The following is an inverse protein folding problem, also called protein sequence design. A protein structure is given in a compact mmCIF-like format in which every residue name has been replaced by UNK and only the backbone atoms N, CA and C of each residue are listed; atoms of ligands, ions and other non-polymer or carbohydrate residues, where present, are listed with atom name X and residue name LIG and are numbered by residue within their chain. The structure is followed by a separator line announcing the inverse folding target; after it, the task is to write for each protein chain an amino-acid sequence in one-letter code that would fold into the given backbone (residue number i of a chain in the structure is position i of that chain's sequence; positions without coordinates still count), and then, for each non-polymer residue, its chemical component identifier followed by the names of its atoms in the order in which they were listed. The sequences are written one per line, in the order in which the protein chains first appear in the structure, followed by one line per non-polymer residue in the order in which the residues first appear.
data_IF_360783672648
#
_entry.id   IF_360783672648
#
_cell.length_a   1.000
_cell.length_b   1.000
_cell.length_c   1.000
_cell.angle_alpha   90.00
_cell.angle_beta   90.00
_cell.angle_gamma   90.00
#
_symmetry.space_group_name_H-M   'P 1'
#
loop_
_entity.id
_entity.type
_entity.pdbx_description
1 polymer ?
#
# COMPACT_ATOMS: atom_id res chain seq x y z
N UNK A 1 -17.40 -80.04 -4.92
CA UNK A 1 -17.32 -80.82 -3.50
C UNK A 1 -16.90 -79.94 -2.40
N UNK A 2 -17.58 -79.49 -1.51
CA UNK A 2 -17.39 -79.09 -0.34
C UNK A 2 -17.53 -80.12 0.78
N UNK A 3 -17.02 -79.94 2.16
CA UNK A 3 -16.68 -79.26 2.57
C UNK A 3 -15.37 -79.42 3.61
N UNK A 4 -15.72 -78.75 4.26
CA UNK A 4 -14.39 -78.55 5.66
C UNK A 4 -13.30 -77.39 6.40
N UNK A 5 -13.57 -76.42 7.01
CA UNK A 5 -13.92 -76.34 8.53
C UNK A 5 -12.97 -76.81 9.55
N UNK A 6 -11.97 -76.03 9.98
CA UNK A 6 -12.01 -75.63 11.39
C UNK A 6 -10.39 -74.70 11.59
N UNK A 7 -11.17 -73.81 13.19
CA UNK A 7 -10.22 -72.82 13.66
C UNK A 7 -9.38 -72.85 14.95
N UNK A 8 -8.99 -72.20 15.51
CA UNK A 8 -8.16 -71.59 16.53
C UNK A 8 -6.78 -72.08 16.22
N UNK A 9 -5.40 -71.20 17.30
CA UNK A 9 -5.33 -70.25 17.52
C UNK A 9 -4.28 -70.23 18.51
N UNK A 10 -3.29 -69.11 19.13
CA UNK A 10 -2.55 -68.82 20.34
C UNK A 10 -1.01 -69.34 19.67
N UNK A 11 -0.39 -68.74 19.59
CA UNK A 11 0.56 -67.64 20.42
C UNK A 11 1.42 -68.22 21.00
N UNK A 12 3.34 -67.20 20.66
CA UNK A 12 3.36 -66.41 20.89
C UNK A 12 5.10 -66.03 20.80
N UNK A 13 5.69 -64.67 20.50
CA UNK A 13 7.13 -64.74 20.81
C UNK A 13 8.01 -64.73 19.46
N UNK A 14 9.29 -63.59 19.41
CA UNK A 14 9.08 -62.10 20.06
C UNK A 14 10.31 -61.33 18.52
N UNK A 15 10.35 -60.31 19.34
CA UNK A 15 11.30 -59.16 18.34
C UNK A 15 11.26 -59.07 17.11
N UNK A 16 11.16 -58.02 15.76
CA UNK A 16 10.88 -56.38 16.73
C UNK A 16 11.26 -55.78 15.55
N UNK A 17 11.28 -53.95 15.66
CA UNK A 17 11.07 -53.26 14.83
C UNK A 17 9.80 -52.32 14.33
N UNK A 18 9.21 -51.71 15.35
CA UNK A 18 8.63 -50.62 14.84
C UNK A 18 9.41 -49.72 14.05
N UNK A 19 8.67 -49.05 12.79
CA UNK A 19 8.89 -47.77 12.16
C UNK A 19 7.34 -47.31 11.92
N UNK A 20 7.79 -46.42 12.58
CA UNK A 20 6.43 -45.27 12.91
C UNK A 20 7.00 -44.51 11.55
N UNK A 21 6.68 -44.43 10.44
CA UNK A 21 6.24 -43.36 9.21
C UNK A 21 4.91 -43.09 9.19
N UNK A 22 5.17 -41.52 9.83
CA UNK A 22 3.93 -40.60 9.47
C UNK A 22 4.38 -39.95 8.22
N UNK A 23 3.31 -40.13 7.31
CA UNK A 23 3.52 -38.96 6.41
C UNK A 23 2.27 -38.13 6.46
N UNK A 24 3.02 -36.86 6.67
CA UNK A 24 2.95 -35.25 6.49
C UNK A 24 2.42 -35.34 5.54
N UNK A 25 0.99 -35.15 4.69
CA UNK A 25 0.86 -34.53 3.47
C UNK A 25 1.14 -32.84 3.67
N UNK A 26 1.97 -32.57 3.76
CA UNK A 26 1.95 -31.00 3.40
C UNK A 26 0.60 -30.82 2.01
N UNK A 27 -0.08 -30.09 2.49
CA UNK A 27 -0.53 -30.09 0.93
C UNK A 27 -0.22 -28.28 0.85
N UNK A 28 0.32 -28.48 -0.29
CA UNK A 28 0.60 -27.26 -1.01
C UNK A 28 -0.67 -25.58 -0.75
N UNK A 29 -0.37 -25.00 0.38
CA UNK A 29 -1.70 -23.60 0.19
C UNK A 29 -1.83 -23.21 -1.43
N UNK A 30 -3.16 -23.48 -1.72
CA UNK A 30 -3.76 -23.16 -3.17
C UNK A 30 -4.06 -22.05 -2.39
N UNK A 31 -3.22 -20.60 -1.96
CA UNK A 31 -4.13 -19.39 -1.45
C UNK A 31 -4.41 -19.08 -3.03
N UNK A 32 -5.55 -19.06 -3.34
CA UNK A 32 -5.77 -17.82 -4.58
C UNK A 32 -5.23 -16.75 -3.48
N UNK A 33 -4.54 -15.79 -4.36
CA UNK A 33 -4.21 -14.61 -4.19
C UNK A 33 -4.87 -13.27 -3.64
N UNK A 34 -5.39 -13.23 -2.35
CA UNK A 34 -6.69 -11.98 -1.93
C UNK A 34 -5.75 -10.88 -2.36
N UNK A 35 -6.70 -10.74 -3.58
CA UNK A 35 -6.51 -9.04 -3.95
C UNK A 35 -7.82 -8.56 -3.54
N UNK A 36 -7.54 -7.05 -3.34
CA UNK A 36 -8.10 -6.20 -2.58
C UNK A 36 -7.17 -6.62 -0.53
N UNK A 37 -7.44 -5.64 0.25
CA UNK A 37 -7.21 -5.84 1.59
C UNK A 37 -8.10 -6.97 2.27
N UNK A 38 -7.37 -7.95 3.33
CA UNK A 38 -8.58 -8.29 4.19
C UNK A 38 -9.29 -7.74 5.23
N UNK A 39 -10.51 -7.69 5.19
CA UNK A 39 -11.35 -7.15 6.04
C UNK A 39 -12.02 -5.81 5.55
N UNK A 40 -12.94 -5.36 6.65
CA UNK A 40 -14.37 -4.73 5.86
C UNK A 40 -13.29 -3.45 5.75
N UNK A 41 -12.24 -2.76 6.38
CA UNK A 41 -11.61 -1.71 6.46
C UNK A 41 -10.98 -2.09 4.98
N UNK A 42 -10.61 -1.13 4.09
CA UNK A 42 -9.83 -1.18 2.79
C UNK A 42 -8.78 -0.08 2.82
N UNK A 43 -8.98 1.02 3.60
CA UNK A 43 -7.92 2.18 3.23
C UNK A 43 -6.64 2.25 3.97
N UNK A 44 -5.49 2.04 3.30
CA UNK A 44 -4.24 2.56 3.57
C UNK A 44 -3.47 3.37 3.71
N UNK A 45 -2.69 4.17 4.91
CA UNK A 45 -2.34 5.56 5.30
C UNK A 45 -0.26 4.29 5.01
N UNK A 46 0.37 5.43 4.05
CA UNK A 46 1.61 5.30 3.92
C UNK A 46 2.16 6.32 4.89
N UNK A 47 2.69 6.20 5.88
CA UNK A 47 3.59 7.20 6.77
C UNK A 47 4.91 7.18 6.73
N UNK A 48 5.26 7.70 5.67
CA UNK A 48 6.83 8.01 5.02
C UNK A 48 7.74 8.66 6.08
N UNK A 49 8.74 7.22 6.11
CA UNK A 49 10.20 8.00 7.04
C UNK A 49 9.53 8.39 8.32
N UNK A 50 8.31 7.72 9.02
CA UNK A 50 7.95 8.03 9.88
C UNK A 50 8.65 7.35 11.12
N UNK A 51 9.34 7.72 12.14
CA UNK A 51 9.53 6.77 13.56
C UNK A 51 8.93 5.68 14.07
N UNK A 52 9.34 4.83 14.44
CA UNK A 52 8.44 3.45 14.64
C UNK A 52 7.72 4.03 15.67
N UNK A 53 8.07 4.45 16.74
CA UNK A 53 7.47 4.71 17.89
C UNK A 53 6.08 5.95 17.66
N UNK A 54 5.95 6.99 16.63
CA UNK A 54 5.26 8.01 16.14
C UNK A 54 4.28 7.02 15.38
N UNK A 55 4.17 6.54 14.26
CA UNK A 55 3.79 5.32 14.01
C UNK A 55 2.67 4.39 14.56
N UNK A 56 3.46 4.07 16.02
CA UNK A 56 2.70 4.06 16.92
C UNK A 56 1.56 4.53 17.91
N UNK A 57 1.76 5.92 17.94
CA UNK A 57 0.97 6.88 18.15
C UNK A 57 0.24 7.04 17.67
N UNK A 58 -0.12 7.41 15.77
CA UNK A 58 -0.99 7.97 15.18
C UNK A 58 -2.01 6.30 14.97
N UNK A 59 -1.18 5.17 14.97
CA UNK A 59 -2.26 3.17 14.84
C UNK A 59 -3.56 4.04 16.03
N UNK A 60 -2.75 4.61 17.39
CA UNK A 60 -4.28 4.59 18.44
C UNK A 60 -4.83 5.81 18.37
N UNK A 61 -4.38 7.19 18.13
CA UNK A 61 -4.52 8.65 18.32
C UNK A 61 -5.72 8.99 17.18
N UNK A 62 -5.25 8.54 15.74
CA UNK A 62 -5.98 8.65 14.34
C UNK A 62 -5.98 7.52 13.37
N UNK A 63 -5.74 6.53 13.63
CA UNK A 63 -5.89 6.02 12.22
C UNK A 63 -7.06 5.08 12.97
N UNK A 64 -7.02 4.09 14.07
CA UNK A 64 -7.67 3.61 14.56
C UNK A 64 -9.44 4.22 14.49
N UNK A 65 -9.39 5.15 15.31
CA UNK A 65 -10.42 6.14 15.54
C UNK A 65 -11.31 6.41 13.80
N UNK A 66 -10.07 6.88 12.91
CA UNK A 66 -10.71 7.30 11.75
C UNK A 66 -11.53 6.25 10.93
N UNK A 67 -11.35 4.75 11.12
CA UNK A 67 -11.41 3.55 10.63
C UNK A 67 -10.60 3.34 9.57
N UNK A 68 -8.71 3.56 9.03
CA UNK A 68 -7.88 2.78 8.47
C UNK A 68 -8.42 1.41 8.82
N UNK A 69 -7.51 0.78 7.88
CA UNK A 69 -7.66 -1.04 7.52
C UNK A 69 -6.23 -1.26 8.07
N UNK A 70 -4.91 -0.29 7.31
CA UNK A 70 -3.60 -0.32 7.11
C UNK A 70 -2.65 0.71 7.25
N UNK A 71 -1.69 0.79 7.98
CA UNK A 71 -0.60 1.74 7.81
C UNK A 71 0.67 0.71 7.35
N UNK A 72 1.13 1.55 5.85
CA UNK A 72 2.41 0.77 5.54
C UNK A 72 3.53 1.76 6.20
N UNK A 73 5.03 1.35 6.40
CA UNK A 73 5.62 1.93 6.90
C UNK A 73 6.92 1.73 6.00
N UNK A 74 8.12 2.76 5.90
CA UNK A 74 9.85 3.08 5.07
C UNK A 74 9.91 1.92 5.78
N UNK A 75 10.92 1.12 5.14
CA UNK A 75 11.96 0.17 5.25
C UNK A 75 12.37 -0.35 6.53
N UNK A 76 11.96 -1.36 7.23
CA UNK A 76 12.96 -1.59 8.73
C UNK A 76 14.27 -1.98 8.39
N UNK A 77 14.68 -2.22 7.24
CA UNK A 77 16.14 -3.47 7.22
C UNK A 77 16.97 -2.30 7.74
N UNK A 78 18.47 -2.92 8.06
CA UNK A 78 19.61 -1.66 8.15
C UNK A 78 19.73 -1.43 6.62
N UNK A 79 20.27 -0.24 6.57
CA UNK A 79 20.69 0.72 5.33
C UNK A 79 22.05 1.13 5.24
N UNK A 80 22.40 1.75 4.25
CA UNK A 80 23.48 2.82 3.93
C UNK A 80 23.45 4.21 5.07
N UNK A 81 24.11 4.72 5.64
CA UNK A 81 24.29 5.75 6.41
C UNK A 81 24.13 6.89 5.54
N UNK A 82 23.56 8.08 5.75
CA UNK A 82 23.58 9.28 5.38
C UNK A 82 21.85 10.02 5.55
N UNK A 83 21.64 11.28 5.64
CA UNK A 83 20.92 11.86 5.97
C UNK A 83 19.71 11.93 4.88
N UNK A 84 19.85 11.52 3.57
CA UNK A 84 18.45 11.23 2.24
C UNK A 84 17.64 10.40 2.27
N UNK A 85 16.67 10.46 2.51
CA UNK A 85 15.58 9.32 2.19
C UNK A 85 15.95 8.03 1.56
N UNK A 86 16.54 8.16 0.50
CA UNK A 86 16.57 6.85 -0.34
C UNK A 86 17.71 6.29 0.20
N UNK A 87 18.37 6.51 1.08
CA UNK A 87 19.34 5.97 1.68
C UNK A 87 18.60 4.49 2.63
N UNK A 88 17.72 4.80 3.24
CA UNK A 88 16.44 3.55 3.50
C UNK A 88 16.13 2.15 2.64
N UNK A 89 16.52 2.47 0.87
CA UNK A 89 16.05 1.96 0.17
C UNK A 89 17.33 1.07 -0.48
N UNK A 90 18.71 1.19 0.19
CA UNK A 90 19.80 0.71 -0.19
C UNK A 90 20.30 -0.03 1.25
N UNK A 91 19.88 -1.70 1.31
CA UNK A 91 19.59 -2.30 2.51
C UNK A 91 21.37 -2.66 2.42
N UNK A 92 21.53 -2.94 3.60
CA UNK A 92 23.05 -3.84 3.92
C UNK A 92 22.70 -5.16 4.47
N UNK A 93 21.78 -5.12 5.94
CA UNK A 93 21.28 -6.56 6.19
C UNK A 93 20.05 -6.44 6.20
N UNK A 94 19.20 -7.77 6.69
CA UNK A 94 17.80 -7.86 7.04
C UNK A 94 17.59 -7.64 8.22
N UNK A 95 18.85 -7.43 8.92
CA UNK A 95 18.37 -6.58 10.47
C UNK A 95 17.32 -5.47 10.49
N UNK A 96 16.31 -5.74 11.78
CA UNK A 96 15.51 -4.43 12.04
C UNK A 96 16.92 -3.86 12.40
N UNK A 97 17.45 -2.58 11.98
CA UNK A 97 18.33 -1.34 12.49
C UNK A 97 18.38 -0.52 11.61
N UNK A 98 17.43 0.10 11.13
CA UNK A 98 17.11 1.51 10.18
C UNK A 98 17.13 2.97 11.38
N UNK A 99 16.93 3.81 10.31
CA UNK A 99 17.07 5.09 11.25
C UNK A 99 16.04 5.44 11.96
N UNK A 100 14.72 4.84 11.84
CA UNK A 100 13.41 4.58 12.32
C UNK A 100 13.20 4.07 13.34
N UNK A 101 13.54 3.39 13.78
CA UNK A 101 13.97 2.60 15.50
C UNK A 101 14.87 1.07 15.49
N UNK A 102 14.80 0.23 16.34
CA UNK A 102 15.27 -0.85 16.77
C UNK A 102 14.24 -1.64 15.96
N UNK A 103 14.40 -3.03 16.40
CA UNK A 103 13.48 -4.23 16.49
C UNK A 103 12.37 -4.34 17.49
N UNK A 104 12.99 -3.29 18.61
CA UNK A 104 12.00 -3.29 19.46
C UNK A 104 10.59 -2.90 19.28
N UNK A 105 11.46 -1.41 19.01
CA UNK A 105 10.39 -0.63 18.49
C UNK A 105 9.49 -0.86 17.60
N UNK A 106 10.29 -1.28 16.43
CA UNK A 106 8.79 -2.14 15.31
C UNK A 106 7.82 -3.00 15.60
N UNK A 107 8.36 -3.79 16.99
CA UNK A 107 7.54 -4.84 17.34
C UNK A 107 6.59 -4.49 18.08
N UNK A 108 7.20 -2.98 19.10
CA UNK A 108 5.98 -2.41 19.93
C UNK A 108 4.96 -1.89 19.03
N UNK A 109 5.47 -1.60 18.33
CA UNK A 109 4.52 -0.27 16.51
C UNK A 109 3.72 -1.62 16.36
N UNK A 110 3.83 -2.43 15.80
CA UNK A 110 3.28 -3.24 15.48
C UNK A 110 1.97 -4.05 16.14
N UNK A 111 2.43 -4.28 17.24
CA UNK A 111 1.70 -4.45 18.89
C UNK A 111 0.32 -3.47 18.86
N UNK A 112 0.60 -2.03 19.16
CA UNK A 112 -0.28 -1.01 19.63
C UNK A 112 -0.73 -0.59 17.90
N UNK A 113 -0.22 -0.77 16.90
CA UNK A 113 -1.53 -0.62 15.82
C UNK A 113 -2.25 -1.79 15.77
N UNK A 114 -1.73 -2.99 15.90
CA UNK A 114 -2.74 -4.34 15.92
C UNK A 114 -4.02 -4.22 17.04
N UNK A 115 -3.70 -3.74 18.25
CA UNK A 115 -4.59 -2.73 19.66
C UNK A 115 -5.26 -1.70 18.74
N UNK A 116 -5.04 -1.24 17.85
CA UNK A 116 -5.98 0.23 17.59
C UNK A 116 -6.34 -0.60 16.31
N UNK A 117 -6.70 -1.80 16.29
CA UNK A 117 -7.35 -2.14 14.72
C UNK A 117 -6.78 -1.65 13.61
N UNK A 118 -5.54 -1.42 13.55
CA UNK A 118 -4.72 -1.21 12.11
C UNK A 118 -4.13 -2.15 11.76
N UNK A 119 -3.93 -2.90 10.30
CA UNK A 119 -2.70 -3.52 10.17
C UNK A 119 -1.36 -2.76 9.42
N UNK A 120 -0.70 -3.30 9.94
CA UNK A 120 0.77 -2.97 9.18
C UNK A 120 1.35 -3.97 8.22
N UNK A 121 1.84 -2.89 7.37
CA UNK A 121 2.59 -3.41 5.95
C UNK A 121 3.66 -2.74 5.89
N UNK A 122 4.76 -4.26 6.16
CA UNK A 122 5.92 -3.41 5.72
C UNK A 122 6.40 -3.40 4.09
N UNK A 123 7.45 -2.00 3.87
CA UNK A 123 8.20 -1.99 2.28
C UNK A 123 8.71 -2.89 2.30
N UNK A 124 8.87 -3.29 1.61
CA UNK A 124 10.54 -4.75 2.01
C UNK A 124 11.74 -4.50 0.60
N UNK A 125 12.20 -4.39 0.42
CA UNK A 125 13.26 -4.11 -0.70
C UNK A 125 14.42 -5.37 -0.74
N UNK A 126 13.91 -5.59 -1.58
CA UNK A 126 14.22 -7.70 -2.01
C UNK A 126 14.66 -7.63 -3.59
N UNK A 127 14.83 -6.80 -4.25
CA UNK A 127 15.54 -6.58 -5.66
C UNK A 127 16.73 -6.28 -5.19
N UNK A 128 17.29 -5.46 -4.80
CA UNK A 128 18.93 -5.35 -4.63
C UNK A 128 19.41 -5.53 -3.30
N UNK A 129 20.73 -4.67 -3.39
CA UNK A 129 21.79 -4.64 -2.05
C UNK A 129 22.02 -3.17 -2.60
N UNK A 130 22.79 -2.22 -1.44
CA UNK A 130 23.54 -0.89 -1.79
C UNK A 130 24.49 -0.75 -2.90
N UNK A 131 24.67 0.14 -3.43
CA UNK A 131 25.70 0.17 -4.67
C UNK A 131 27.58 0.77 -4.10
N UNK A 132 27.43 0.29 -2.94
CA UNK A 132 28.54 0.69 -2.49
C UNK A 132 29.37 -0.20 -1.64
N UNK A 133 30.19 0.21 -0.71
CA UNK A 133 30.73 -0.18 0.71
C UNK A 133 31.19 0.73 1.73
N UNK A 134 30.57 0.35 2.88
CA UNK A 134 30.73 1.03 3.99
C UNK A 134 30.47 0.52 5.42
N UNK A 135 29.82 1.16 6.54
CA UNK A 135 28.94 0.18 7.58
C UNK A 135 27.76 0.64 7.56
N UNK A 136 26.63 -0.42 7.93
CA UNK A 136 25.23 0.34 7.74
C UNK A 136 24.47 0.37 8.97
N UNK A 137 23.46 1.24 9.28
CA UNK A 137 23.14 1.77 10.60
C UNK A 137 22.83 1.00 11.60
N UNK A 138 23.20 -0.43 10.91
CA UNK A 138 22.89 -1.83 12.04
C UNK A 138 24.43 -1.81 12.81
N UNK A 139 25.88 -1.26 11.92
CA UNK A 139 26.87 -1.37 12.20
C UNK A 139 28.19 -2.59 11.17
N UNK A 140 27.11 -3.23 10.80
CA UNK A 140 27.18 -4.33 9.81
C UNK A 140 28.06 -3.54 8.51
N UNK A 141 29.75 -4.33 8.46
CA UNK A 141 30.44 -3.77 7.37
C UNK A 141 30.18 -4.38 6.15
N UNK A 142 30.49 -4.04 5.02
CA UNK A 142 29.63 -4.18 3.67
C UNK A 142 30.46 -3.93 2.90
N UNK A 143 30.54 -4.54 1.50
CA UNK A 143 30.99 -3.92 0.28
C UNK A 143 29.80 -4.22 -1.09
N UNK A 144 30.40 -3.78 -2.08
CA UNK A 144 29.21 -4.23 -3.06
C UNK A 144 29.45 -5.40 -3.50
N UNK A 145 28.41 -5.81 -3.71
CA UNK A 145 28.36 -8.16 -3.50
C UNK A 145 28.44 -8.76 -2.52
N UNK A 146 29.27 -8.01 -1.16
CA UNK A 146 29.82 -8.88 -0.01
C UNK A 146 29.07 -7.95 1.44
N UNK A 147 28.00 -9.06 1.62
CA UNK A 147 27.36 -8.47 2.46
C UNK A 147 27.05 -9.84 3.96
N UNK A 148 28.31 -9.93 4.54
CA UNK A 148 28.50 -11.00 5.69
C UNK A 148 27.04 -11.34 6.45
N UNK A 149 27.03 -12.32 6.13
CA UNK A 149 25.94 -13.64 6.74
C UNK A 149 24.44 -13.06 6.03
N UNK A 150 24.82 -12.35 4.77
CA UNK A 150 23.27 -12.34 4.18
C UNK A 150 23.53 -12.65 2.60
N UNK A 151 24.25 -11.66 1.97
CA UNK A 151 24.68 -12.47 0.57
C UNK A 151 26.22 -12.07 -0.05
N UNK A 152 26.75 -12.86 -0.65
CA UNK A 152 28.10 -13.09 -1.24
C UNK A 152 28.55 -12.93 -2.64
N UNK A 153 29.02 -12.45 -3.62
CA UNK A 153 28.97 -12.26 -5.13
C UNK A 153 28.60 -13.04 -5.77
N UNK A 154 28.38 -14.61 -5.77
CA UNK A 154 27.52 -15.44 -6.40
C UNK A 154 25.59 -15.12 -6.10
N UNK A 155 25.00 -14.36 -5.43
CA UNK A 155 24.12 -14.26 -5.15
C UNK A 155 23.24 -13.20 -5.76
N UNK A 156 24.39 -12.22 -6.36
CA UNK A 156 24.14 -11.50 -7.41
C UNK A 156 24.09 -11.74 -8.93
N UNK A 157 23.17 -11.07 -9.85
CA UNK A 157 23.02 -10.98 -11.21
C UNK A 157 24.64 -10.55 -11.82
N UNK A 158 24.63 -11.02 -12.99
CA UNK A 158 26.24 -11.07 -13.86
C UNK A 158 26.18 -9.82 -14.20
N UNK A 159 24.90 -9.11 -14.88
CA UNK A 159 24.83 -7.81 -15.18
C UNK A 159 25.26 -6.94 -14.05
N UNK A 160 26.40 -6.02 -14.67
CA UNK A 160 26.90 -5.01 -13.76
C UNK A 160 27.12 -3.50 -13.90
N UNK A 161 26.08 -3.75 -14.72
CA UNK A 161 25.45 -2.17 -15.19
C UNK A 161 24.33 -1.33 -15.36
N UNK A 162 24.46 -0.62 -15.27
CA UNK A 162 22.78 0.35 -15.11
C UNK A 162 22.14 0.31 -16.36
N UNK A 163 20.86 -0.08 -16.01
CA UNK A 163 20.13 0.08 -17.07
C UNK A 163 19.67 1.14 -18.03
N UNK A 164 19.29 1.00 -19.02
CA UNK A 164 19.76 2.01 -19.82
C UNK A 164 18.45 1.86 -21.35
N UNK A 165 18.12 0.81 -21.07
CA UNK A 165 16.91 0.45 -22.40
C UNK A 165 15.58 -0.84 -21.36
N UNK A 166 14.88 0.25 -20.87
CA UNK A 166 13.54 -0.49 -20.49
C UNK A 166 12.45 -1.42 -21.69
N UNK A 167 13.07 -1.48 -23.24
CA UNK A 167 12.11 -2.21 -23.86
C UNK A 167 12.68 -3.91 -23.94
N UNK A 168 13.98 -3.92 -23.01
CA UNK A 168 14.79 -4.87 -22.94
C UNK A 168 14.55 -5.32 -21.55
N UNK A 169 13.83 -6.52 -21.26
CA UNK A 169 13.36 -7.18 -19.95
C UNK A 169 14.56 -7.90 -19.44
N UNK A 170 15.72 -8.40 -19.83
CA UNK A 170 16.46 -8.84 -19.56
C UNK A 170 17.56 -8.09 -19.16
N UNK A 171 17.62 -6.73 -19.12
CA UNK A 171 18.55 -5.61 -18.78
C UNK A 171 17.71 -5.33 -17.76
N UNK A 172 16.04 -4.34 -17.75
CA UNK A 172 15.47 -4.09 -16.77
C UNK A 172 15.30 -5.31 -15.47
N UNK A 173 15.23 -6.84 -15.86
CA UNK A 173 15.44 -7.42 -14.46
C UNK A 173 16.52 -8.02 -14.22
N UNK A 174 17.59 -8.22 -14.83
CA UNK A 174 19.07 -8.26 -14.44
C UNK A 174 20.00 -7.72 -14.46
N UNK A 175 19.76 -6.23 -14.30
CA UNK A 175 21.10 -5.30 -14.53
C UNK A 175 20.52 -4.80 -13.30
N UNK A 176 21.49 -3.75 -13.34
CA UNK A 176 21.61 -2.59 -11.71
C UNK A 176 20.58 -1.83 -12.01
N UNK A 177 19.67 -1.28 -11.37
CA UNK A 177 19.00 -0.24 -10.94
C UNK A 177 19.84 1.32 -10.13
N UNK A 178 20.45 1.80 -11.12
CA UNK A 178 20.81 2.98 -10.44
C UNK A 178 22.31 2.71 -9.63
N UNK A 179 23.13 1.47 -10.39
CA UNK A 179 24.34 0.95 -9.71
C UNK A 179 24.13 0.56 -8.33
N UNK A 180 22.66 0.06 -8.64
CA UNK A 180 22.18 -0.85 -6.91
C UNK A 180 23.15 -2.41 -7.36
N UNK A 181 23.42 -3.41 -6.43
CA UNK A 181 24.17 -4.64 -6.04
C UNK A 181 22.37 -5.33 -6.57
N UNK A 182 22.04 -5.73 -7.31
CA UNK A 182 21.07 -6.79 -8.26
C UNK A 182 20.87 -7.97 -7.77
N UNK A 183 20.26 -8.72 -7.04
CA UNK A 183 20.08 -9.66 -6.23
C UNK A 183 19.47 -11.01 -7.81
N UNK A 184 20.27 -12.15 -7.63
CA UNK A 184 19.92 -12.99 -8.61
C UNK A 184 18.59 -13.75 -7.74
N UNK A 185 17.28 -13.08 -8.23
CA UNK A 185 15.88 -13.48 -7.36
C UNK A 185 15.91 -14.83 -8.25
N UNK A 186 16.25 -15.42 -8.98
CA UNK A 186 16.08 -16.44 -9.78
C UNK A 186 16.77 -17.93 -9.20
N UNK A 187 17.68 -17.59 -8.21
CA UNK A 187 18.59 -18.75 -7.44
C UNK A 187 17.96 -18.75 -6.40
N UNK A 188 17.58 -19.45 -5.96
CA UNK A 188 16.40 -20.50 -5.10
C UNK A 188 17.14 -20.34 -3.82
N UNK A 189 18.42 -20.47 -3.25
CA UNK A 189 19.11 -19.79 -1.97
C UNK A 189 18.53 -18.37 -1.91
N UNK A 190 18.96 -16.82 -2.75
CA UNK A 190 18.56 -16.30 -2.39
C UNK A 190 16.68 -16.10 -1.92
N UNK A 191 16.08 -16.47 -3.00
CA UNK A 191 14.67 -16.43 -2.54
C UNK A 191 14.47 -17.37 -0.93
N UNK A 192 15.03 -18.11 -0.90
CA UNK A 192 15.03 -18.39 0.00
C UNK A 192 15.28 -17.56 1.57
N UNK A 193 16.70 -16.90 1.52
CA UNK A 193 16.99 -15.99 2.24
C UNK A 193 16.15 -14.91 2.29
N UNK A 194 15.47 -14.31 1.23
CA UNK A 194 14.27 -13.46 1.06
C UNK A 194 13.38 -14.02 1.77
N UNK A 195 12.74 -15.07 1.70
CA UNK A 195 11.69 -15.47 2.14
C UNK A 195 11.59 -15.60 3.36
N UNK A 196 13.02 -15.99 4.55
CA UNK A 196 13.44 -16.12 5.74
C UNK A 196 12.88 -14.63 6.41
N UNK A 197 13.57 -13.63 5.58
CA UNK A 197 13.52 -12.23 6.18
C UNK A 197 11.84 -11.72 6.08
N UNK A 198 10.85 -12.08 5.40
CA UNK A 198 9.76 -12.02 5.02
C UNK A 198 8.92 -12.49 6.17
N UNK A 199 9.74 -13.71 6.39
CA UNK A 199 8.47 -14.67 7.99
C UNK A 199 8.96 -13.74 8.89
N UNK A 200 10.41 -13.25 9.02
CA UNK A 200 10.97 -12.90 10.62
C UNK A 200 10.02 -11.82 10.46
N UNK A 201 9.72 -10.91 9.45
CA UNK A 201 8.41 -9.81 9.63
C UNK A 201 7.03 -10.26 9.85
N UNK A 202 7.10 -11.57 9.40
CA UNK A 202 5.52 -11.72 9.79
C UNK A 202 5.26 -12.18 11.10
N UNK A 203 6.26 -12.95 11.82
CA UNK A 203 6.88 -13.34 12.77
C UNK A 203 6.42 -12.33 14.14
N UNK A 204 6.93 -11.06 13.15
CA UNK A 204 6.31 -9.79 14.50
C UNK A 204 4.90 -9.40 14.44
N UNK A 205 4.07 -9.93 13.58
CA UNK A 205 2.85 -9.37 13.27
C UNK A 205 2.50 -8.76 12.33
N UNK A 206 3.57 -8.10 11.02
CA UNK A 206 3.33 -7.66 9.89
C UNK A 206 2.13 -8.17 9.36
N UNK A 207 1.55 -7.69 8.76
CA UNK A 207 0.41 -7.92 8.21
C UNK A 207 0.67 -8.13 6.53
N UNK A 208 1.19 -7.90 6.04
CA UNK A 208 1.48 -7.74 4.47
C UNK A 208 2.36 -7.17 4.03
N UNK A 209 2.93 -7.11 2.76
CA UNK A 209 4.10 -6.52 2.41
C UNK A 209 3.36 -5.25 1.02
N UNK A 210 4.76 -4.61 1.03
CA UNK A 210 4.78 -3.59 -0.32
C UNK A 210 5.99 -4.16 -0.62
N UNK A 211 6.05 -4.20 -2.25
CA UNK A 211 7.13 -5.19 -2.45
C UNK A 211 8.06 -3.98 -3.48
N UNK A 212 9.04 -3.55 -2.97
CA UNK A 212 9.68 -2.06 -3.30
C UNK A 212 10.60 -2.77 -4.83
N UNK A 213 10.24 -2.03 -5.84
CA UNK A 213 10.91 -2.21 -7.23
C UNK A 213 10.43 -3.44 -8.32
N UNK A 214 9.27 -3.75 -7.80
CA UNK A 214 9.23 -5.53 -8.06
C UNK A 214 9.21 -5.23 -9.58
N UNK A 215 8.81 -4.44 -10.67
CA UNK A 215 9.32 -4.35 -11.94
C UNK A 215 10.74 -4.98 -12.43
N UNK A 216 11.59 -4.80 -11.39
CA UNK A 216 12.77 -5.32 -11.66
C UNK A 216 13.19 -6.55 -11.52
N UNK A 217 12.13 -7.31 -11.05
CA UNK A 217 12.45 -9.03 -10.58
C UNK A 217 11.43 -9.65 -11.71
N UNK A 218 11.95 -11.29 -11.54
CA UNK A 218 10.42 -11.88 -12.89
C UNK A 218 9.73 -11.72 -11.82
N UNK A 219 8.28 -11.84 -12.56
CA UNK A 219 7.19 -11.89 -11.31
C UNK A 219 7.08 -13.92 -10.52
N UNK A 220 7.67 -14.45 -11.96
CA UNK A 220 8.03 -15.78 -10.88
C UNK A 220 8.70 -15.78 -10.02
N UNK A 221 9.76 -14.93 -9.95
CA UNK A 221 10.90 -15.03 -8.91
C UNK A 221 10.31 -14.71 -7.57
N UNK A 222 9.35 -13.43 -7.61
CA UNK A 222 8.68 -13.16 -6.55
C UNK A 222 7.37 -14.18 -5.90
N UNK A 223 7.13 -14.83 -6.98
CA UNK A 223 6.62 -16.52 -6.62
C UNK A 223 6.85 -17.25 -5.63
N UNK A 224 8.16 -17.34 -6.49
CA UNK A 224 9.27 -17.90 -5.81
C UNK A 224 9.52 -18.05 -4.51
N UNK A 225 9.49 -17.11 -4.05
CA UNK A 225 10.04 -16.28 -2.98
C UNK A 225 8.38 -16.34 -1.92
N UNK A 226 7.83 -15.79 -2.48
CA UNK A 226 6.26 -15.86 -1.53
C UNK A 226 5.69 -17.52 -1.29
N UNK A 227 6.37 -18.85 -2.38
CA UNK A 227 6.24 -19.78 -1.96
C UNK A 227 6.82 -20.51 -1.06
N UNK A 228 8.45 -19.97 -1.06
CA UNK A 228 9.40 -20.50 0.39
C UNK A 228 9.30 -19.62 1.76
N UNK A 229 7.59 -19.14 2.03
CA UNK A 229 7.17 -18.62 3.25
C UNK A 229 6.88 -19.54 3.69
N UNK A 230 7.24 -19.73 5.10
CA UNK A 230 6.52 -20.34 6.09
C UNK A 230 5.26 -19.98 6.53
N UNK A 231 5.20 -18.47 6.63
CA UNK A 231 3.56 -17.97 7.20
C UNK A 231 2.98 -17.30 5.56
N UNK A 232 2.02 -17.49 5.94
CA UNK A 232 0.99 -16.46 5.06
C UNK A 232 1.21 -15.49 5.03
N UNK A 233 1.64 -15.01 3.78
CA UNK A 233 2.51 -13.46 3.32
C UNK A 233 1.69 -12.60 3.89
N UNK A 234 0.22 -12.03 4.10
CA UNK A 234 -0.93 -11.82 4.04
C UNK A 234 -1.17 -10.96 2.81
N UNK A 235 -1.44 -9.59 3.17
CA UNK A 235 -1.80 -8.16 2.32
C UNK A 235 -0.37 -8.54 0.97
N UNK A 236 -0.48 -8.11 0.42
CA UNK A 236 1.01 -8.24 -0.88
C UNK A 236 0.39 -6.85 -1.96
N UNK A 237 0.89 -6.09 -2.17
CA UNK A 237 1.43 -5.13 -2.97
C UNK A 237 2.61 -4.83 -3.91
N UNK A 238 2.65 -4.80 -4.78
CA UNK A 238 3.92 -4.80 -5.86
C UNK A 238 4.00 -3.51 -6.95
N UNK A 239 5.04 -2.60 -6.29
CA UNK A 239 5.35 -1.91 -7.52
C UNK A 239 5.96 -1.98 -8.51
N UNK A 240 4.85 -1.88 -9.59
CA UNK A 240 5.51 -1.93 -10.75
C UNK A 240 4.79 -0.65 -11.49
N UNK A 241 5.77 0.20 -12.38
CA UNK A 241 5.92 1.37 -12.65
C UNK A 241 5.49 0.97 -14.11
N UNK A 242 3.99 1.66 -14.45
CA UNK A 242 3.93 1.36 -16.27
C UNK A 242 4.69 2.80 -17.38
N UNK A 243 5.23 1.47 -17.85
CA UNK A 243 5.81 2.63 -19.04
C UNK A 243 5.44 2.09 -20.65
N UNK A 244 4.73 3.09 -21.85
CA UNK A 244 4.23 2.73 -22.41
C UNK A 244 5.12 1.94 -23.22
N UNK A 245 5.41 1.14 -24.25
CA UNK A 245 6.18 0.38 -25.09
C UNK A 245 7.26 -0.33 -23.86
N UNK A 246 7.30 -0.39 -23.20
CA UNK A 246 8.44 -0.82 -22.17
C UNK A 246 8.10 -2.45 -21.71
N UNK A 247 9.43 -3.03 -21.62
CA UNK A 247 8.97 -4.75 -21.96
C UNK A 247 8.26 -5.21 -20.70
N UNK A 248 8.54 -5.11 -19.18
CA UNK A 248 7.67 -5.18 -18.47
C UNK A 248 6.17 -4.71 -18.09
N UNK A 249 5.39 -5.32 -17.83
CA UNK A 249 3.98 -4.41 -17.42
C UNK A 249 3.78 -4.90 -16.09
N UNK A 250 2.38 -4.28 -15.79
CA UNK A 250 1.71 -4.04 -13.95
C UNK A 250 0.78 -5.38 -14.29
N UNK A 251 0.24 -5.83 -15.48
CA UNK A 251 -0.59 -6.81 -15.38
C UNK A 251 -0.06 -7.98 -15.16
N UNK A 252 1.63 -8.44 -15.36
CA UNK A 252 2.06 -9.81 -14.99
C UNK A 252 2.15 -10.03 -13.80
N UNK A 253 1.72 -8.65 -12.62
CA UNK A 253 1.91 -8.96 -11.16
C UNK A 253 0.83 -9.13 -10.52
N UNK A 254 -0.16 -9.10 -11.03
CA UNK A 254 -2.23 -8.89 -10.40
C UNK A 254 -2.03 -10.29 -10.48
N UNK A 255 -1.15 -11.54 -10.65
CA UNK A 255 -1.24 -12.89 -9.60
C UNK A 255 -0.91 -12.71 -8.44
N UNK A 256 -0.19 -11.65 -7.89
CA UNK A 256 0.88 -11.98 -6.93
C UNK A 256 -0.11 -10.99 -5.44
N UNK A 257 -0.75 -10.32 -6.10
CA UNK A 257 -1.23 -9.47 -5.26
C UNK A 257 -1.90 -8.22 -6.19
N UNK A 258 -1.77 -7.09 -5.30
CA UNK A 258 -2.58 -5.80 -5.83
C UNK A 258 -1.25 -5.21 -6.26
N UNK A 259 -1.60 -4.53 -7.22
CA UNK A 259 -0.37 -3.60 -7.83
C UNK A 259 -0.70 -2.23 -7.79
N UNK A 260 0.13 -1.04 -7.48
CA UNK A 260 0.53 0.11 -7.44
C UNK A 260 0.11 0.96 -8.92
N UNK A 261 -1.06 1.69 -8.78
CA UNK A 261 -1.46 2.08 -10.02
C UNK A 261 -1.23 3.08 -10.48
N UNK A 262 0.05 3.48 -10.37
CA UNK A 262 0.70 4.46 -10.71
C UNK A 262 0.18 6.03 -11.50
N UNK A 263 -0.32 5.26 -12.44
CA UNK A 263 -1.51 6.02 -13.68
C UNK A 263 -2.66 6.69 -13.37
N UNK A 264 -3.33 6.19 -12.09
CA UNK A 264 -4.16 6.89 -11.32
C UNK A 264 -3.65 8.52 -10.81
N UNK A 265 -2.90 8.60 -10.59
CA UNK A 265 -2.21 9.73 -9.84
C UNK A 265 -1.89 10.69 -10.83
N UNK A 266 -1.04 10.24 -11.85
CA UNK A 266 -1.12 11.12 -13.03
C UNK A 266 -2.07 11.47 -13.67
N UNK A 267 -3.22 11.02 -13.95
CA UNK A 267 -4.65 10.97 -14.30
C UNK A 267 -5.38 12.17 -13.51
N UNK A 268 -5.09 11.74 -12.42
CA UNK A 268 -5.80 12.75 -10.80
C UNK A 268 -5.39 13.94 -11.41
N UNK A 269 -4.18 14.35 -11.38
CA UNK A 269 -3.19 15.50 -11.75
C UNK A 269 -3.74 16.03 -12.56
N UNK A 270 -3.83 15.48 -14.24
CA UNK A 270 -3.97 16.04 -15.29
C UNK A 270 -5.56 16.34 -15.10
N UNK A 271 -6.48 15.56 -14.54
CA UNK A 271 -7.80 16.16 -14.22
C UNK A 271 -7.72 17.70 -13.56
N UNK A 272 -7.50 17.68 -12.52
CA UNK A 272 -7.16 18.40 -11.30
C UNK A 272 -6.92 19.94 -12.22
N UNK A 273 -5.39 19.77 -12.89
CA UNK A 273 -4.96 21.21 -13.10
C UNK A 273 -5.25 21.21 -14.83
N UNK A 274 -5.87 20.63 -15.79
CA UNK A 274 -6.37 20.88 -16.62
C UNK A 274 -8.01 20.93 -16.94
N UNK A 275 -8.27 21.07 -15.62
CA UNK A 275 -10.18 21.04 -16.18
C UNK A 275 -10.74 19.89 -16.54
N UNK A 276 -10.86 18.95 -16.13
CA UNK A 276 -11.27 17.76 -17.03
C UNK A 276 -11.82 16.62 -15.94
N UNK A 277 -12.59 16.89 -14.76
CA UNK A 277 -12.66 16.68 -13.82
C UNK A 277 -13.44 15.43 -14.04
N UNK A 278 -14.29 15.84 -15.06
CA UNK A 278 -15.59 14.66 -15.74
C UNK A 278 -14.97 13.69 -15.76
N UNK A 279 -13.87 13.77 -16.39
CA UNK A 279 -13.21 12.29 -17.34
C UNK A 279 -12.75 11.67 -16.10
N UNK A 280 -12.79 11.69 -14.68
CA UNK A 280 -12.23 10.83 -14.02
C UNK A 280 -13.32 9.99 -13.58
N UNK A 281 -14.69 9.88 -13.82
CA UNK A 281 -16.10 8.77 -13.90
C UNK A 281 -15.40 7.18 -14.54
N UNK A 282 -14.80 7.68 -15.43
CA UNK A 282 -13.99 6.49 -15.87
C UNK A 282 -12.28 6.23 -15.86
N UNK A 283 -12.20 6.55 -14.47
CA UNK A 283 -10.46 6.63 -13.90
C UNK A 283 -10.15 5.28 -14.57
N UNK A 284 -10.67 4.54 -14.07
CA UNK A 284 -10.30 2.57 -14.12
C UNK A 284 -9.98 2.29 -15.33
N UNK A 285 -10.20 2.70 -16.39
CA UNK A 285 -10.38 2.49 -18.10
C UNK A 285 -9.39 2.81 -18.27
N UNK A 286 -8.60 1.38 -19.11
CA UNK A 286 -6.52 1.94 -19.81
C UNK A 286 -6.47 0.95 -18.48
N UNK A 287 -6.65 0.63 -17.39
CA UNK A 287 -5.83 0.35 -16.46
C UNK A 287 -5.69 -0.83 -15.61
N UNK A 288 -5.25 -1.13 -14.18
CA UNK A 288 -5.55 -2.97 -14.25
C UNK A 288 -7.40 -2.90 -13.54
N UNK A 289 -7.13 -4.19 -13.12
CA UNK A 289 -8.90 -4.56 -12.89
C UNK A 289 -8.90 -3.58 -11.29
N UNK A 290 -9.92 -3.54 -11.06
CA UNK A 290 -9.91 -2.69 -9.53
C UNK A 290 -9.18 -3.26 -8.61
N UNK A 291 -10.15 -4.65 -8.63
CA UNK A 291 -9.76 -5.49 -7.67
C UNK A 291 -7.69 -6.07 -7.13
N UNK A 292 -7.39 -5.83 -8.26
CA UNK A 292 -5.99 -5.95 -9.03
C UNK A 292 -5.03 -4.37 -8.51
N UNK A 293 -5.68 -3.24 -8.22
CA UNK A 293 -4.99 -1.68 -7.99
C UNK A 293 -5.14 -1.08 -6.76
N UNK A 294 -4.02 -0.66 -6.46
CA UNK A 294 -3.62 -0.10 -5.18
C UNK A 294 -3.59 1.72 -5.76
N UNK A 295 -4.58 2.27 -5.56
CA UNK A 295 -5.04 4.02 -6.07
C UNK A 295 -4.06 4.91 -4.75
N UNK A 296 -3.15 5.87 -5.35
CA UNK A 296 -2.96 6.73 -4.77
C UNK A 296 -2.67 8.12 -5.72
N UNK A 297 -2.85 9.59 -4.41
CA UNK A 297 -2.61 10.59 -5.62
C UNK A 297 -0.74 10.60 -5.64
N UNK A 298 -0.08 10.62 -4.72
CA UNK A 298 1.13 10.46 -4.53
C UNK A 298 1.75 9.73 -4.08
N UNK A 299 3.10 9.66 -4.28
CA UNK A 299 3.78 8.75 -3.11
C UNK A 299 4.85 9.58 -2.94
N UNK A 300 6.13 9.01 -2.39
CA UNK A 300 7.32 9.68 -1.97
C UNK A 300 7.87 9.71 -3.49
N UNK A 301 8.17 9.08 -3.81
CA UNK A 301 8.84 8.98 -5.72
C UNK A 301 8.58 10.26 -6.07
N UNK A 302 6.66 10.48 -6.45
CA UNK A 302 6.00 10.92 -7.25
C UNK A 302 6.11 12.47 -7.20
N UNK A 303 5.78 12.40 -5.76
CA UNK A 303 5.79 13.41 -4.99
C UNK A 303 7.44 14.71 -5.57
N UNK A 304 8.38 14.00 -5.77
CA UNK A 304 9.76 14.30 -5.61
C UNK A 304 10.31 14.44 -6.89
N UNK A 305 9.50 13.65 -8.39
CA UNK A 305 9.76 14.10 -9.51
C UNK A 305 8.42 14.75 -10.12
N UNK A 306 7.43 15.61 -9.72
CA UNK A 306 6.57 15.90 -10.30
C UNK A 306 6.05 15.33 -11.52
N UNK A 307 5.68 13.97 -10.99
CA UNK A 307 4.62 13.07 -12.06
C UNK A 307 3.00 13.50 -11.52
N UNK A 308 2.95 13.57 -9.89
CA UNK A 308 1.60 13.46 -9.78
C UNK A 308 1.21 15.20 -9.01
N UNK A 309 0.05 15.25 -8.28
CA UNK A 309 0.07 16.50 -7.41
C UNK A 309 0.48 15.83 -5.98
N UNK A 310 0.89 16.72 -5.36
CA UNK A 310 1.69 16.97 -3.85
C UNK A 310 0.75 17.76 -3.09
N UNK A 311 1.61 17.93 -1.34
CA UNK A 311 1.31 18.91 -0.27
C UNK A 311 1.22 20.24 -0.97
N UNK A 312 1.62 20.38 -1.50
CA UNK A 312 1.88 21.27 -2.07
C UNK A 312 1.33 22.46 -3.18
N UNK A 313 0.28 21.66 -3.90
CA UNK A 313 -0.45 22.02 -4.62
C UNK A 313 -1.86 22.17 -3.84
N UNK A 314 -2.19 22.28 -2.20
CA UNK A 314 -2.94 22.55 -1.84
C UNK A 314 -4.02 22.12 -1.49
N UNK A 315 -5.04 22.99 -1.92
CA UNK A 315 -6.78 22.51 -1.68
C UNK A 315 -6.81 21.61 -2.31
N UNK A 316 -6.06 21.40 -4.07
CA UNK A 316 -6.18 20.68 -5.06
C UNK A 316 -6.02 19.11 -4.48
N UNK A 317 -4.74 19.02 -3.91
CA UNK A 317 -4.00 17.97 -3.37
C UNK A 317 -5.21 17.05 -2.60
N UNK A 318 -5.61 17.97 -1.83
CA UNK A 318 -6.37 17.59 -0.27
C UNK A 318 -8.01 17.05 -1.03
N UNK A 319 -8.42 17.61 -2.70
CA UNK A 319 -9.42 17.04 -3.15
C UNK A 319 -9.23 16.19 -4.23
N UNK A 320 -8.02 16.00 -4.49
CA UNK A 320 -7.75 14.48 -4.86
C UNK A 320 -7.75 13.45 -4.02
N UNK A 321 -7.44 13.74 -2.69
CA UNK A 321 -7.78 12.42 -1.35
C UNK A 321 -8.90 12.19 -1.24
N UNK A 322 -10.06 13.27 -1.49
CA UNK A 322 -11.54 13.41 -1.20
C UNK A 322 -11.69 12.20 -2.34
N UNK A 323 -11.60 12.43 -3.70
CA UNK A 323 -11.92 11.98 -4.22
C UNK A 323 -11.24 10.30 -4.88
N UNK A 324 -9.63 10.34 -4.08
CA UNK A 324 -9.41 8.96 -3.76
C UNK A 324 -10.23 8.03 -3.17
N UNK A 325 -10.78 8.32 -2.21
CA UNK A 325 -11.52 8.34 -1.16
C UNK A 325 -12.78 7.60 -1.09
N UNK A 326 -13.76 8.86 -2.03
CA UNK A 326 -15.08 8.38 -2.97
C UNK A 326 -15.17 7.52 -3.84
N UNK A 327 -14.28 7.35 -4.69
CA UNK A 327 -14.54 6.68 -5.90
C UNK A 327 -14.57 5.20 -5.88
N UNK A 328 -14.78 4.12 -6.32
CA UNK A 328 -15.00 2.51 -5.55
C UNK A 328 -13.63 2.10 -6.50
N UNK A 329 -12.59 3.10 -7.20
CA UNK A 329 -11.71 2.45 -8.02
C UNK A 329 -9.99 1.99 -7.25
N UNK A 330 -10.01 0.73 -7.03
CA UNK A 330 -8.75 0.17 -6.74
C UNK A 330 -9.00 0.51 -4.99
N UNK A 331 -8.12 0.09 -4.34
CA UNK A 331 -7.60 -0.14 -2.86
C UNK A 331 -7.21 1.34 -2.56
N UNK A 332 -7.95 2.30 -1.91
CA UNK A 332 -6.88 3.51 -1.67
C UNK A 332 -6.12 3.33 -0.42
N UNK A 333 -4.72 4.70 -1.17
CA UNK A 333 -3.40 4.57 -0.21
C UNK A 333 -3.65 5.98 0.15
N UNK A 334 -3.75 6.65 1.13
CA UNK A 334 -3.37 7.85 1.39
C UNK A 334 -1.66 8.22 1.96
N UNK A 335 -1.23 8.47 0.81
CA UNK A 335 0.29 9.02 1.16
C UNK A 335 0.68 10.39 2.33
N UNK A 336 1.66 10.04 3.16
CA UNK A 336 1.59 11.37 4.29
C UNK A 336 3.21 11.15 4.67
N UNK A 337 4.03 12.01 3.71
CA UNK A 337 4.97 11.86 4.55
C UNK A 337 5.55 13.36 4.77
N UNK A 338 6.26 14.03 4.65
CA UNK A 338 6.83 15.51 5.56
C UNK A 338 7.68 16.63 4.23
N UNK A 339 7.53 17.55 4.54
CA UNK A 339 7.60 19.20 3.66
C UNK A 339 9.46 18.66 3.53
N UNK A 340 9.44 19.13 2.53
CA UNK A 340 10.61 19.58 1.59
C UNK A 340 11.11 20.07 0.33
N UNK A 341 12.32 20.72 0.54
CA UNK A 341 12.39 21.78 -0.73
C UNK A 341 13.13 21.32 -2.02
N UNK A 342 14.22 20.39 -1.35
CA UNK A 342 15.42 19.83 -2.19
C UNK A 342 14.91 18.19 -2.53
N UNK A 343 14.49 17.38 -3.90
CA UNK A 343 14.17 16.25 -3.34
C UNK A 343 14.84 15.40 -3.15
N UNK A 344 16.17 14.93 -2.83
CA UNK A 344 17.17 14.12 -1.76
C UNK A 344 17.06 14.67 -0.41
N UNK A 345 16.19 15.69 0.41
CA UNK A 345 15.83 15.98 1.45
C UNK A 345 15.43 14.56 2.24
N UNK A 346 16.01 14.33 3.26
CA UNK A 346 15.79 13.15 4.46
C UNK A 346 14.73 14.04 5.37
N UNK A 347 14.13 13.46 6.32
CA UNK A 347 13.23 13.35 6.77
C UNK A 347 13.40 14.66 8.12
N UNK A 348 12.50 15.44 8.48
CA UNK A 348 12.96 15.83 9.77
C UNK A 348 13.14 15.39 10.99
N UNK A 349 14.00 16.04 12.11
CA UNK A 349 14.49 15.54 13.58
C UNK A 349 13.26 15.78 14.24
N UNK A 350 12.00 14.90 14.68
CA UNK A 350 11.31 15.54 16.06
C UNK A 350 10.07 15.65 15.06
N UNK A 351 8.67 16.58 15.76
CA UNK A 351 7.42 16.81 15.22
C UNK A 351 7.34 17.57 14.56
N UNK A 352 8.08 18.37 13.92
CA UNK A 352 7.73 19.35 13.02
C UNK A 352 7.98 19.07 11.74
N UNK A 353 7.28 19.84 10.41
CA UNK A 353 7.67 19.37 9.53
C UNK A 353 7.05 18.22 8.74
N UNK A 354 6.25 17.43 9.55
CA UNK A 354 5.44 16.17 8.75
C UNK A 354 4.08 17.44 8.06
N UNK A 355 3.61 16.13 6.93
CA UNK A 355 2.87 16.88 6.29
C UNK A 355 1.40 16.78 6.82
N UNK A 356 1.48 15.44 7.26
CA UNK A 356 0.28 14.89 8.46
C UNK A 356 -1.64 14.39 7.40
N UNK A 357 -1.39 14.40 6.07
CA UNK A 357 -1.88 14.35 5.02
C UNK A 357 -3.33 13.34 5.39
N UNK A 358 -2.84 12.31 6.46
CA UNK A 358 -3.98 11.30 7.17
C UNK A 358 -4.57 12.07 7.87
N UNK A 359 -4.35 12.48 8.98
CA UNK A 359 -4.79 12.73 9.77
C UNK A 359 -5.77 14.36 9.82
N UNK A 360 -5.51 14.96 8.60
CA UNK A 360 -6.69 16.09 8.03
C UNK A 360 -7.83 15.90 8.35
N UNK A 361 -8.98 16.15 8.62
CA UNK A 361 -10.37 16.56 9.10
C UNK A 361 -10.93 15.65 7.82
N UNK A 362 -11.08 16.46 6.61
CA UNK A 362 -11.35 15.82 5.16
C UNK A 362 -11.02 15.09 4.71
N UNK A 363 -9.80 14.24 5.38
CA UNK A 363 -9.57 12.95 5.05
C UNK A 363 -9.93 11.64 5.99
N UNK A 364 -9.70 12.33 7.65
CA UNK A 364 -10.04 11.26 8.46
C UNK A 364 -11.86 10.68 7.89
N UNK A 365 -12.46 11.82 7.96
CA UNK A 365 -14.02 11.97 7.76
C UNK A 365 -14.22 11.44 6.05
N UNK A 366 -13.19 11.40 5.38
CA UNK A 366 -13.44 10.24 4.02
C UNK A 366 -13.10 9.18 3.88
N UNK A 367 -12.25 8.81 5.34
CA UNK A 367 -11.98 7.41 5.46
C UNK A 367 -13.74 6.44 6.17
N UNK A 368 -14.01 6.79 6.63
CA UNK A 368 -15.42 7.18 7.33
C UNK A 368 -16.53 6.53 6.49
N UNK A 369 -16.24 7.93 5.25
CA UNK A 369 -16.88 7.78 4.09
C UNK A 369 -16.65 6.38 3.46
N UNK A 370 -15.96 6.26 2.75
CA UNK A 370 -15.56 5.28 2.05
C UNK A 370 -15.59 3.59 2.98
N UNK A 371 -15.80 3.60 4.35
CA UNK A 371 -16.16 2.25 4.65
C UNK A 371 -17.67 2.13 4.93
N UNK A 372 -18.18 3.38 4.66
CA UNK A 372 -19.80 3.52 4.99
C UNK A 372 -20.16 3.09 3.89
N UNK A 373 -19.48 3.72 2.05
CA UNK A 373 -20.46 3.20 1.19
C UNK A 373 -19.61 1.61 0.68
N UNK A 374 -18.73 1.21 1.19
CA UNK A 374 -18.09 0.14 0.14
C UNK A 374 -18.30 -0.05 -0.82
N UNK A 375 -19.02 -1.35 -1.75
CA UNK A 375 -19.01 -1.72 -3.20
C UNK A 375 -19.67 -0.78 -3.49
N UNK A 376 -20.86 0.05 -2.98
CA UNK A 376 -21.86 1.05 -4.18
C UNK A 376 -21.69 1.47 -5.03
N UNK A 377 -21.87 1.48 -6.19
CA UNK A 377 -21.70 1.59 -7.31
C UNK A 377 -21.79 3.50 -7.67
N UNK A 378 -21.50 3.78 -8.56
CA UNK A 378 -21.19 5.26 -8.67
C UNK A 378 -22.39 5.45 -9.72
N UNK A 379 -23.22 6.68 -9.22
CA UNK A 379 -24.53 6.87 -9.54
C UNK A 379 -24.01 8.74 -9.57
N UNK A 380 -25.75 9.53 -9.97
CA UNK A 380 -25.92 10.67 -10.05
C UNK A 380 -24.65 11.63 -10.38
N UNK A 381 -23.15 11.33 -11.18
CA UNK A 381 -22.37 12.12 -11.76
C UNK A 381 -22.78 12.83 -12.51
N UNK A 382 -22.26 14.20 -11.96
CA UNK A 382 -22.19 16.17 -12.59
C UNK A 382 -20.86 16.22 -12.54
N UNK A 383 -20.91 17.00 -13.76
CA UNK A 383 -19.65 18.16 -13.62
C UNK A 383 -19.63 19.33 -14.85
N UNK A 384 -19.22 20.26 -13.96
CA UNK A 384 -19.34 21.48 -14.73
C UNK A 384 -17.98 22.57 -14.32
N UNK A 385 -17.10 23.11 -15.13
CA UNK A 385 -15.92 23.45 -14.73
C UNK A 385 -15.04 22.73 -13.99
N UNK A 386 -14.64 23.72 -12.92
CA UNK A 386 -13.96 23.13 -11.41
C UNK A 386 -15.33 22.16 -10.22
N UNK A 387 -16.19 21.90 -11.10
CA UNK A 387 -16.93 21.37 -9.89
C UNK A 387 -17.17 19.90 -10.57
N UNK A 388 -17.34 19.30 -9.51
CA UNK A 388 -17.35 17.69 -9.38
C UNK A 388 -18.21 16.83 -8.17
N UNK A 389 -19.38 16.16 -8.67
CA UNK A 389 -20.29 15.30 -7.74
C UNK A 389 -20.79 14.36 -8.19
N UNK A 390 -21.05 13.13 -7.42
CA UNK A 390 -21.83 12.17 -7.89
C UNK A 390 -22.10 11.16 -6.39
N UNK A 391 -22.82 10.49 -6.47
CA UNK A 391 -23.52 9.55 -5.19
C UNK A 391 -22.71 8.37 -5.23
N UNK A 392 -22.53 7.57 -4.08
CA UNK A 392 -22.56 6.21 -4.51
C UNK A 392 -23.47 5.44 -3.49
N UNK A 393 -24.13 4.83 -4.83
CA UNK A 393 -25.87 4.47 -4.08
C UNK A 393 -26.62 5.06 -3.83
N UNK A 394 -27.24 4.89 -2.61
CA UNK A 394 -28.11 5.24 -1.75
C UNK A 394 -27.51 5.76 -0.56
N UNK A 395 -26.30 5.46 -0.29
CA UNK A 395 -25.30 4.91 0.64
C UNK A 395 -24.18 6.53 1.18
N UNK A 396 -23.77 6.93 0.10
CA UNK A 396 -23.27 8.33 -0.18
C UNK A 396 -23.15 9.33 -1.08
N UNK A 397 -22.68 10.15 -1.01
CA UNK A 397 -22.55 11.54 -1.87
C UNK A 397 -21.87 12.53 -1.52
N UNK A 398 -20.90 12.62 -2.43
CA UNK A 398 -19.88 13.73 -2.88
C UNK A 398 -19.47 14.90 -3.30
N UNK A 399 -19.82 16.41 -3.15
CA UNK A 399 -19.85 17.02 -4.40
C UNK A 399 -18.20 17.98 -3.49
N UNK A 400 -17.54 18.05 -5.04
CA UNK A 400 -16.09 18.99 -4.61
C UNK A 400 -16.16 20.23 -5.35
N UNK A 401 -15.28 21.23 -4.84
CA UNK A 401 -15.23 22.61 -5.87
C UNK A 401 -13.69 22.61 -6.03
N UNK A 402 -13.15 22.53 -7.18
CA UNK A 402 -11.73 22.64 -7.27
C UNK A 402 -11.09 24.12 -7.92
N UNK A 403 -11.56 25.43 -7.85
CA UNK A 403 -12.56 26.67 -8.39
C UNK A 403 -12.11 27.64 -7.50
N UNK A 404 -11.96 28.74 -7.97
CA UNK A 404 -11.79 29.96 -6.87
C UNK A 404 -12.92 30.48 -6.77
N UNK A 405 -13.83 30.34 -7.01
CA UNK A 405 -15.17 31.02 -6.50
C UNK A 405 -16.21 29.91 -6.19
N UNK A 406 -16.95 30.34 -5.41
CA UNK A 406 -18.61 29.34 -4.78
C UNK A 406 -19.01 28.43 -6.07
N UNK A 407 -19.16 27.22 -5.45
CA UNK A 407 -20.00 26.59 -6.40
C UNK A 407 -21.47 26.54 -5.77
N UNK A 408 -22.64 27.18 -6.14
CA UNK A 408 -24.10 26.70 -5.66
C UNK A 408 -24.94 26.07 -6.98
N UNK A 409 -25.11 24.84 -6.23
CA UNK A 409 -25.66 24.13 -7.27
C UNK A 409 -26.96 23.23 -6.46
N UNK A 410 -27.70 22.85 -7.34
CA UNK A 410 -29.07 21.53 -6.57
C UNK A 410 -28.14 20.25 -7.11
N UNK A 411 -28.07 19.31 -6.70
CA UNK A 411 -27.74 17.59 -6.26
C UNK A 411 -29.08 16.79 -6.41
N UNK A 412 -28.78 15.45 -7.04
CA UNK A 412 -29.34 14.53 -6.61
C UNK A 412 -27.63 13.94 -6.13
N UNK A 413 -28.58 13.49 -4.71
CA UNK A 413 -27.82 12.51 -3.86
C UNK A 413 -27.77 10.80 -3.94
N UNK A 414 -28.97 10.71 -4.13
CA UNK A 414 -29.35 9.27 -3.75
C UNK A 414 -29.48 9.23 -2.72
N UNK A 415 -29.16 9.68 -1.64
CA UNK A 415 -29.34 9.52 -0.27
C UNK A 415 -31.08 10.00 0.15
N UNK A 416 -31.36 9.04 1.46
CA UNK A 416 -32.65 9.12 1.78
C UNK A 416 -32.17 10.47 2.37
N UNK A 417 -34.19 11.31 2.62
CA UNK A 417 -34.21 12.32 3.49
C UNK A 417 -33.52 12.37 4.95
N UNK A 418 -32.70 13.61 4.84
CA UNK A 418 -32.60 14.08 6.51
C UNK A 418 -31.24 15.38 6.06
N UNK A 419 -31.06 15.14 7.94
CA UNK A 419 -29.96 15.97 7.90
C UNK A 419 -28.63 15.05 8.70
N UNK A 420 -27.81 15.54 7.59
CA UNK A 420 -26.33 14.66 7.85
C UNK A 420 -24.96 15.69 7.60
N UNK A 421 -23.74 14.85 8.72
CA UNK A 421 -22.75 16.20 9.28
C UNK A 421 -21.99 16.03 7.32
N UNK A 422 -21.37 17.16 6.95
CA UNK A 422 -20.17 17.16 6.22
C UNK A 422 -19.02 16.39 6.66
N UNK A 423 -18.83 15.26 6.36
CA UNK A 423 -17.87 14.64 6.72
C UNK A 423 -16.01 14.82 6.25
N UNK A 424 -16.46 15.87 4.85
CA UNK A 424 -15.54 16.55 4.39
C UNK A 424 -14.91 18.05 4.78
N UNK A 425 -15.57 18.60 5.54
CA UNK A 425 -15.18 19.86 6.07
C UNK A 425 -14.07 19.66 6.99
N UNK A 426 -13.24 20.99 6.55
CA UNK A 426 -12.00 21.44 7.01
C UNK A 426 -11.85 22.19 8.76
N UNK A 427 -13.52 22.27 9.28
CA UNK A 427 -13.23 22.61 10.00
C UNK A 427 -14.56 22.64 10.64
N UNK A 428 -14.54 22.69 12.02
CA UNK A 428 -15.71 22.26 12.96
C UNK A 428 -15.50 20.27 13.68
N UNK A 429 -15.90 20.23 14.83
CA UNK A 429 -16.37 18.60 15.59
C UNK A 429 -16.86 18.27 14.84
N UNK A 430 -17.29 17.01 15.11
CA UNK A 430 -17.92 15.50 14.95
C UNK A 430 -20.01 16.77 14.58
N UNK A 431 -20.02 16.66 13.19
CA UNK A 431 -21.03 17.21 13.03
C UNK A 431 -20.95 18.74 12.70
N UNK A 432 -20.19 20.02 12.73
CA UNK A 432 -20.61 20.82 12.86
C UNK A 432 -20.96 21.28 11.85
N UNK A 433 -21.38 21.08 10.56
CA UNK A 433 -21.65 21.43 9.64
C UNK A 433 -22.49 20.58 8.74
N UNK A 434 -23.64 20.94 8.67
CA UNK A 434 -24.93 19.52 8.21
C UNK A 434 -25.63 20.49 7.29
N UNK A 435 -25.77 19.39 6.26
CA UNK A 435 -26.48 19.33 5.47
C UNK A 435 -28.02 18.53 5.35
N UNK A 436 -29.05 19.05 4.66
CA UNK A 436 -30.41 19.11 4.20
C UNK A 436 -29.99 18.13 3.36
N UNK A 437 -30.83 16.74 3.30
CA UNK A 437 -31.31 16.34 1.97
C UNK A 437 -32.83 16.40 1.97
N UNK A 438 -33.16 16.48 1.06
CA UNK A 438 -34.56 16.97 1.16
C UNK A 438 -35.03 15.67 0.19
N UNK A 439 -36.89 15.88 -0.17
CA UNK A 439 -37.53 14.71 -0.33
C UNK A 439 -37.06 14.42 -2.28
N UNK A 440 -36.63 13.08 -2.72
CA UNK A 440 -36.03 12.63 -3.70
C UNK A 440 -34.65 12.70 -3.98
N UNK A 441 -33.77 12.96 -2.44
CA UNK A 441 -32.62 13.31 -2.58
C UNK A 441 -31.85 14.09 -2.99
N UNK A 442 -32.86 15.73 -3.08
CA UNK A 442 -32.31 16.56 -3.75
C UNK A 442 -31.12 17.44 -2.57
N UNK A 443 -30.37 18.29 -2.77
CA UNK A 443 -28.79 18.49 -2.12
C UNK A 443 -28.74 19.87 -2.51
N UNK A 444 -29.16 21.06 -1.45
CA UNK A 444 -28.74 22.54 -2.36
C UNK A 444 -27.74 22.67 -1.84
N UNK A 445 -26.71 22.88 -2.14
CA UNK A 445 -25.35 22.77 -2.09
C UNK A 445 -24.65 24.23 -2.79
N UNK A 446 -23.50 24.93 -1.39
CA UNK A 446 -22.77 26.29 -1.61
C UNK A 446 -21.56 25.55 -0.99
N UNK A 447 -20.46 25.07 -2.22
CA UNK A 447 -19.49 24.43 -1.44
C UNK A 447 -18.20 25.79 -2.51
N UNK A 448 -17.56 25.56 -0.99
CA UNK A 448 -16.40 26.86 -1.24
C UNK A 448 -15.12 26.87 -2.35
N UNK A 449 -14.12 27.20 -2.68
CA UNK A 449 -13.62 27.71 -2.94
C UNK A 449 -12.45 26.22 -2.61
N UNK A 450 -11.94 25.53 -3.21
CA UNK A 450 -11.33 24.21 -2.91
C UNK A 450 -11.45 23.74 -1.88
N UNK A 451 -13.02 23.64 -1.09
CA UNK A 451 -13.40 22.27 -0.82
C UNK A 451 -14.68 21.83 -1.42
N UNK A 452 -15.17 20.71 0.12
CA UNK A 452 -15.83 19.73 -0.64
C UNK A 452 -16.94 19.27 0.37
N UNK A 453 -18.36 18.89 0.14
CA UNK A 453 -19.51 18.44 0.49
C UNK A 453 -18.98 16.72 0.39
N UNK A 454 -19.35 16.12 1.90
CA UNK A 454 -19.28 14.39 1.51
C UNK A 454 -19.97 14.27 2.77
N UNK A 455 -21.57 13.16 2.18
CA UNK A 455 -22.40 12.62 3.14
C UNK A 455 -23.26 11.26 3.13
N UNK A 456 -22.83 10.87 4.24
CA UNK A 456 -23.29 9.33 4.16
C UNK A 456 -24.09 8.79 4.93
N UNK A 457 -24.70 7.74 4.97
CA UNK A 457 -25.62 7.51 6.05
C UNK A 457 -25.35 6.56 7.40
N UNK A 458 -23.97 6.74 7.54
CA UNK A 458 -23.51 6.80 9.13
C UNK A 458 -23.16 7.85 9.61
N UNK A 459 -23.44 9.00 9.14
CA UNK A 459 -23.13 10.26 9.48
C UNK A 459 -24.31 11.37 9.92
N UNK A 460 -25.16 11.27 10.59
CA UNK A 460 -27.13 11.50 10.51
C UNK A 460 -26.76 12.94 11.83
N UNK A 461 -27.00 14.23 11.39
CA UNK A 461 -27.27 14.97 12.74
C UNK A 461 -28.57 14.75 13.71
#
# INVERSE_FOLDING_TARGET
MRPGMRARLIGAGTAGVLAVSGLFAAAPWQSEAEAAPPGEKAVTATLFERPFSEVAKECGDTLGPAGYGYVEVSPATEHIEGDQWWTSYQPVSYQIAGRLGDRAAFESMVSACESAGVKVIADAVINHMSAGSGTGTGGTEYSKYEYPGTFQDGDFHGCREDISDYTDREQVQNCELVGLADLDTGNEQVQAKIAAYLDDLRSLGVAGFRIDAAKHMAASDIEGIKSKMSEDPGYWVSEVIYGDGEAVQPDEYTGLGDVDEFRFGTHVKSAFQGGDLGGLRDIGEGKLESGKARGFVDNWDTERNGSTLTYKDGSAHTLANVFLLAHPYGSPNVYSGYEFEDKDTGPPSGGEGWTNVHAKPEITGMVGFHNTVGDAELGDWWSEGAGLAFSRGDSGFVALNNGDGELSQTFTSGLPAGTYCNVAASSGGDCEQTVEVGEGGSVEATVPPGGAIALHTGATA
#
